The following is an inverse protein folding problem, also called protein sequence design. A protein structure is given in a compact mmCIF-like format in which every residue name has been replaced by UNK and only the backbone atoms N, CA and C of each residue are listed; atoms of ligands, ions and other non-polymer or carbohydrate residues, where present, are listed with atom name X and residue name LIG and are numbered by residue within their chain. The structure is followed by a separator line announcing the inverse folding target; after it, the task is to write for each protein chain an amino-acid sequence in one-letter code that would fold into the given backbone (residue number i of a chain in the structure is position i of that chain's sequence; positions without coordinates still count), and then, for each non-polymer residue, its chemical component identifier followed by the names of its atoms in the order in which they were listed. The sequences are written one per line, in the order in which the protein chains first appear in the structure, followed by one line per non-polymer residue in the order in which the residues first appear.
data_IF_774707969112
#
_entry.id   IF_774707969112
#
_cell.length_a   1.000
_cell.length_b   1.000
_cell.length_c   1.000
_cell.angle_alpha   90.00
_cell.angle_beta   90.00
_cell.angle_gamma   90.00
#
_symmetry.space_group_name_H-M   'P 1'
#
loop_
_entity.id
_entity.type
_entity.pdbx_description
1 polymer ?
#
# COMPACT_ATOMS: atom_id res chain seq x y z
N UNK A 1 -2.94 -40.41 35.82
CA UNK A 1 -2.12 -40.40 34.52
C UNK A 1 -2.27 -39.01 34.04
N UNK A 2 -3.77 -38.46 34.05
CA UNK A 2 -3.69 -37.28 32.70
C UNK A 2 -3.30 -35.81 33.17
N UNK A 3 -2.63 -35.85 34.07
CA UNK A 3 -2.25 -34.61 34.78
C UNK A 3 -1.13 -34.26 34.49
N UNK A 4 -0.20 -35.23 33.80
CA UNK A 4 1.14 -35.56 33.47
C UNK A 4 1.40 -35.35 32.02
N UNK A 5 0.62 -35.60 31.17
CA UNK A 5 0.46 -35.32 29.73
C UNK A 5 -0.02 -34.07 29.48
N UNK A 6 -1.38 -33.64 30.33
CA UNK A 6 -1.43 -32.00 30.33
C UNK A 6 -0.54 -30.46 30.18
N UNK A 7 0.74 -31.35 31.64
CA UNK A 7 1.56 -30.52 31.90
C UNK A 7 2.85 -30.32 30.56
N UNK A 8 3.40 -31.65 29.95
CA UNK A 8 4.02 -32.33 29.13
C UNK A 8 3.32 -31.27 27.68
N UNK A 9 2.06 -31.09 27.44
CA UNK A 9 1.60 -30.99 25.97
C UNK A 9 1.66 -29.28 26.02
N UNK A 10 1.56 -28.77 27.55
CA UNK A 10 1.44 -27.59 27.67
C UNK A 10 2.91 -27.13 27.39
N UNK A 11 4.08 -27.91 28.05
CA UNK A 11 5.35 -27.59 28.33
C UNK A 11 5.73 -26.97 26.84
N UNK A 12 5.73 -28.26 25.57
CA UNK A 12 5.84 -28.32 24.31
C UNK A 12 5.15 -26.94 23.49
N UNK A 13 3.77 -26.66 23.88
CA UNK A 13 3.16 -25.61 23.30
C UNK A 13 4.03 -24.18 23.72
N UNK A 14 4.81 -23.98 24.60
CA UNK A 14 5.39 -22.88 25.44
C UNK A 14 6.62 -23.13 25.08
N UNK A 15 7.58 -24.20 24.82
CA UNK A 15 8.54 -24.26 23.59
C UNK A 15 8.57 -24.22 22.54
N UNK A 16 7.32 -24.34 21.76
CA UNK A 16 6.84 -24.18 19.94
C UNK A 16 6.87 -22.69 20.01
N UNK A 17 5.98 -21.71 20.89
CA UNK A 17 5.80 -20.62 20.74
C UNK A 17 7.19 -19.86 20.87
N UNK A 18 7.87 -20.45 21.96
CA UNK A 18 9.33 -19.51 22.28
C UNK A 18 10.02 -19.67 21.00
N UNK A 19 10.36 -21.14 20.36
CA UNK A 19 11.07 -21.08 19.09
C UNK A 19 10.68 -20.36 18.06
N UNK A 20 9.23 -20.04 17.75
CA UNK A 20 8.92 -19.29 17.00
C UNK A 20 9.20 -17.84 16.93
N UNK A 21 9.40 -17.62 18.16
CA UNK A 21 9.25 -16.07 18.47
C UNK A 21 11.11 -16.09 18.51
N UNK A 22 11.73 -16.56 18.88
CA UNK A 22 13.33 -16.59 18.28
C UNK A 22 13.59 -16.73 17.26
N UNK A 23 13.12 -17.39 16.70
CA UNK A 23 13.11 -17.60 15.29
C UNK A 23 12.84 -16.61 14.20
N UNK A 24 11.68 -15.62 14.35
CA UNK A 24 11.09 -14.61 13.91
C UNK A 24 11.63 -12.93 14.64
N UNK A 25 12.30 -13.16 15.76
CA UNK A 25 12.64 -12.17 16.09
C UNK A 25 14.23 -12.13 16.09
N UNK A 26 15.02 -12.89 16.92
CA UNK A 26 16.08 -13.00 17.25
C UNK A 26 17.25 -13.71 15.90
N UNK A 27 16.61 -14.42 14.97
CA UNK A 27 16.59 -14.96 14.01
C UNK A 27 16.42 -14.29 12.77
N UNK A 28 15.68 -13.41 12.79
CA UNK A 28 15.41 -12.50 11.46
C UNK A 28 16.56 -12.20 10.86
N UNK A 29 16.63 -12.22 9.46
CA UNK A 29 17.98 -11.57 9.34
C UNK A 29 18.47 -9.86 9.15
N UNK A 30 18.69 -9.34 9.80
CA UNK A 30 18.49 -7.89 10.40
C UNK A 30 19.11 -7.36 9.02
N UNK A 31 19.52 -7.80 7.75
CA UNK A 31 19.68 -7.57 6.09
C UNK A 31 18.36 -7.12 5.33
N UNK A 32 17.46 -7.81 5.46
CA UNK A 32 16.01 -8.41 4.89
C UNK A 32 15.72 -6.48 4.41
N UNK A 33 15.18 -5.60 5.69
CA UNK A 33 14.56 -4.38 5.45
C UNK A 33 15.34 -3.67 4.53
N UNK A 34 17.01 -3.80 4.66
CA UNK A 34 17.72 -3.27 3.78
C UNK A 34 17.80 -3.12 2.64
N UNK A 35 17.91 -4.80 2.28
CA UNK A 35 18.16 -5.54 1.00
C UNK A 35 16.82 -4.88 0.31
N UNK A 36 15.62 -4.75 0.94
CA UNK A 36 13.97 -5.06 0.35
C UNK A 36 14.00 -3.73 -0.18
N UNK A 37 14.33 -2.33 0.57
CA UNK A 37 13.89 -1.28 0.27
C UNK A 37 14.83 -0.87 -0.90
N UNK A 38 16.42 -1.30 -0.93
CA UNK A 38 17.34 -1.38 -2.36
C UNK A 38 16.72 -2.10 -3.61
N UNK A 39 16.34 -2.99 -3.65
CA UNK A 39 15.46 -4.16 -4.39
C UNK A 39 14.37 -3.43 -4.86
N UNK A 40 13.30 -2.65 -4.02
CA UNK A 40 12.35 -1.44 -4.17
C UNK A 40 12.49 -0.24 -4.94
N UNK A 41 13.77 0.30 -4.79
CA UNK A 41 14.54 1.33 -5.87
C UNK A 41 14.81 0.72 -6.91
N UNK A 42 16.05 -0.46 -7.12
CA UNK A 42 16.28 -0.84 -8.23
C UNK A 42 14.95 -1.22 -9.21
N UNK A 43 14.13 -1.72 -8.35
CA UNK A 43 12.97 -2.33 -9.66
C UNK A 43 12.20 -0.91 -9.73
N UNK A 44 12.33 0.12 -9.21
CA UNK A 44 11.56 1.25 -9.69
C UNK A 44 12.27 1.94 -11.09
N UNK A 45 13.80 2.25 -11.10
CA UNK A 45 14.40 2.32 -11.98
C UNK A 45 14.07 1.41 -13.40
N UNK A 46 14.08 0.11 -13.04
CA UNK A 46 14.15 -0.90 -13.91
C UNK A 46 12.70 -0.57 -14.83
N UNK A 47 11.51 -0.59 -14.20
CA UNK A 47 9.86 -0.51 -14.30
C UNK A 47 9.93 0.93 -15.50
N UNK A 48 10.85 1.95 -14.33
CA UNK A 48 11.05 3.56 -15.54
C UNK A 48 11.07 2.89 -16.80
N UNK A 49 12.15 2.46 -16.95
CA UNK A 49 13.04 2.26 -18.04
C UNK A 49 12.75 1.34 -18.69
N UNK A 50 11.72 -0.13 -18.91
CA UNK A 50 11.14 -0.88 -19.33
C UNK A 50 10.18 0.02 -19.56
N UNK A 51 9.17 0.99 -19.23
CA UNK A 51 8.00 1.54 -19.50
C UNK A 51 8.06 2.68 -20.29
N UNK A 52 9.56 3.30 -20.57
CA UNK A 52 9.74 4.16 -22.04
C UNK A 52 10.30 3.41 -22.76
N UNK A 53 11.18 2.37 -22.54
CA UNK A 53 11.19 0.90 -23.77
C UNK A 53 9.80 0.87 -24.42
N UNK A 54 8.97 0.22 -23.90
CA UNK A 54 7.99 -0.36 -24.85
C UNK A 54 6.55 0.75 -24.77
N UNK A 55 6.62 2.10 -24.55
CA UNK A 55 5.83 3.26 -24.71
C UNK A 55 6.62 3.94 -26.01
N UNK A 56 7.75 3.81 -26.23
CA UNK A 56 8.40 4.35 -27.37
C UNK A 56 7.77 2.93 -29.08
N UNK A 57 8.18 2.33 -28.80
CA UNK A 57 7.70 1.27 -29.57
C UNK A 57 6.25 1.05 -29.89
N UNK A 58 5.08 0.98 -29.07
CA UNK A 58 3.84 0.55 -29.23
C UNK A 58 3.24 1.65 -28.82
N UNK A 59 3.25 2.69 -28.55
CA UNK A 59 2.10 3.61 -28.29
C UNK A 59 2.69 4.98 -29.09
N UNK A 60 1.67 5.43 -30.04
CA UNK A 60 2.39 6.42 -31.09
C UNK A 60 1.74 7.96 -30.56
N UNK A 61 1.08 7.96 -29.31
CA UNK A 61 0.73 8.92 -28.38
C UNK A 61 1.88 9.38 -27.41
N UNK A 62 2.91 7.78 -27.35
CA UNK A 62 3.75 8.58 -26.41
C UNK A 62 4.79 9.37 -27.05
N UNK A 63 5.35 9.13 -28.39
CA UNK A 63 6.21 9.95 -29.02
C UNK A 63 5.70 11.49 -29.41
N UNK A 64 4.31 11.63 -29.46
CA UNK A 64 4.00 13.07 -29.03
C UNK A 64 3.74 13.69 -27.77
N UNK A 65 4.54 13.30 -26.70
CA UNK A 65 4.49 14.15 -25.63
C UNK A 65 5.31 15.08 -25.77
N UNK A 66 5.85 16.36 -24.46
CA UNK A 66 6.31 16.60 -23.88
C UNK A 66 7.46 15.80 -22.94
N UNK A 67 8.34 16.14 -23.23
CA UNK A 67 9.82 15.92 -22.27
C UNK A 67 8.92 15.45 -20.91
N UNK A 68 8.39 16.19 -20.22
CA UNK A 68 7.94 16.68 -18.98
C UNK A 68 6.52 15.54 -18.76
N UNK A 69 5.49 15.42 -19.97
CA UNK A 69 4.81 14.28 -19.88
C UNK A 69 4.94 12.79 -20.42
N UNK A 70 6.23 13.02 -20.71
CA UNK A 70 6.54 11.27 -21.12
C UNK A 70 7.09 11.15 -19.32
N UNK A 71 7.79 11.95 -18.77
CA UNK A 71 8.27 11.44 -17.58
C UNK A 71 7.04 11.23 -16.55
N UNK A 72 6.17 11.74 -16.49
CA UNK A 72 4.84 11.25 -16.07
C UNK A 72 4.58 10.08 -16.25
N UNK A 73 4.38 9.79 -17.72
CA UNK A 73 3.63 8.83 -17.95
C UNK A 73 4.34 7.42 -17.93
N UNK A 74 5.97 7.72 -17.99
CA UNK A 74 6.86 6.97 -16.93
C UNK A 74 6.92 6.72 -15.44
N UNK A 75 6.87 7.53 -14.75
CA UNK A 75 6.06 7.35 -13.41
C UNK A 75 4.92 6.88 -13.38
N UNK A 76 4.10 7.06 -13.68
CA UNK A 76 2.66 6.37 -13.28
C UNK A 76 2.86 4.53 -14.17
N UNK A 77 4.09 3.99 -14.91
CA UNK A 77 4.34 2.81 -14.52
C UNK A 77 4.87 2.39 -13.99
N UNK A 78 5.67 2.92 -12.86
CA UNK A 78 6.26 2.32 -11.88
C UNK A 78 5.36 2.56 -10.58
N UNK A 79 4.22 3.56 -10.67
CA UNK A 79 3.16 3.52 -9.42
C UNK A 79 2.12 2.48 -9.53
N UNK A 80 1.85 2.41 -11.29
CA UNK A 80 1.14 0.84 -11.32
C UNK A 80 2.05 -0.65 -10.89
N UNK A 81 2.59 -0.45 -11.39
CA UNK A 81 3.61 -2.00 -10.98
C UNK A 81 3.62 -1.72 -9.87
N UNK A 82 3.74 -1.28 -8.70
CA UNK A 82 4.14 -1.05 -7.21
C UNK A 82 2.50 -1.49 -6.91
N UNK A 83 1.34 -0.55 -7.00
CA UNK A 83 -0.42 -0.73 -6.46
C UNK A 83 -0.52 -2.20 -6.75
N UNK A 84 -0.45 -2.72 -8.11
CA UNK A 84 -0.94 -4.48 -8.08
C UNK A 84 0.12 -5.22 -7.33
N UNK A 85 1.09 -5.03 -7.10
CA UNK A 85 2.72 -6.01 -6.39
C UNK A 85 1.61 -5.67 -4.86
N UNK A 86 1.40 -4.11 -4.47
CA UNK A 86 0.98 -4.22 -3.00
C UNK A 86 -0.05 -4.34 -2.58
N UNK A 87 -0.79 -4.58 -3.44
CA UNK A 87 -2.46 -4.81 -3.07
C UNK A 87 -2.36 -6.27 -3.07
N UNK A 88 -1.70 -7.19 -4.43
CA UNK A 88 -1.81 -8.21 -4.05
C UNK A 88 -1.61 -8.88 -2.97
N UNK A 89 -0.52 -8.44 -2.29
CA UNK A 89 0.19 -8.76 -1.45
C UNK A 89 -0.35 -8.70 -0.11
N UNK A 90 -0.62 -7.35 0.40
CA UNK A 90 -1.56 -6.93 1.54
C UNK A 90 -3.13 -7.58 1.44
N UNK A 91 -3.62 -8.22 0.88
CA UNK A 91 -4.95 -8.78 0.44
C UNK A 91 -4.41 -10.17 1.26
N UNK A 92 -3.56 -10.97 0.47
CA UNK A 92 -2.68 -12.13 0.84
C UNK A 92 -2.84 -12.00 2.40
N UNK A 93 -1.87 -11.08 3.00
CA UNK A 93 -1.25 -11.07 3.84
C UNK A 93 -2.77 -10.41 5.19
N UNK A 94 -3.59 -9.88 5.00
CA UNK A 94 -4.93 -9.28 6.17
C UNK A 94 -5.80 -10.73 5.64
N UNK A 95 -6.06 -11.59 4.92
CA UNK A 95 -7.26 -12.03 4.40
C UNK A 95 -6.83 -14.17 4.39
N UNK A 96 -6.22 -14.03 3.71
CA UNK A 96 -5.35 -15.20 3.08
C UNK A 96 -4.59 -15.85 3.99
N UNK A 97 -3.63 -15.01 4.43
CA UNK A 97 -2.15 -15.65 5.36
C UNK A 97 -2.94 -15.56 6.77
N UNK A 98 -2.13 -17.09 7.47
CA UNK A 98 -2.04 -16.95 9.06
C UNK A 98 -1.33 -16.00 10.36
N UNK A 99 -0.80 -15.36 8.95
CA UNK A 99 -0.06 -14.43 10.16
C UNK A 99 -0.73 -13.40 10.84
N UNK A 100 -1.39 -12.92 10.09
CA UNK A 100 -2.86 -12.07 11.05
C UNK A 100 -4.15 -12.90 11.63
N UNK A 101 -3.85 -14.09 11.61
CA UNK A 101 -5.66 -14.79 11.87
C UNK A 101 -5.90 -14.90 13.48
N UNK A 102 -7.06 -14.12 13.91
CA UNK A 102 -7.22 -14.32 15.54
C UNK A 102 -6.84 -15.24 16.12
N UNK A 103 -6.83 -16.85 15.24
CA UNK A 103 -6.92 -17.96 16.21
C UNK A 103 -5.64 -18.23 16.30
N UNK A 104 -4.68 -17.61 15.72
CA UNK A 104 -3.15 -17.79 15.87
C UNK A 104 -2.71 -17.08 17.30
N UNK A 105 -2.02 -18.18 18.21
CA UNK A 105 -2.00 -17.72 19.33
C UNK A 105 -0.24 -17.02 19.90
N UNK A 106 0.49 -16.93 18.34
CA UNK A 106 1.85 -16.29 18.03
C UNK A 106 1.42 -14.49 18.65
N UNK A 107 1.48 -14.23 20.21
CA UNK A 107 1.54 -13.02 20.40
C UNK A 107 0.34 -11.68 20.08
N UNK A 108 1.13 -10.59 20.73
CA UNK A 108 -0.03 -9.53 19.88
C UNK A 108 0.32 -9.78 18.53
N UNK A 109 -1.00 -9.38 17.74
CA UNK A 109 -1.73 -9.23 16.48
C UNK A 109 -0.81 -8.40 15.80
N UNK A 110 -0.93 -6.78 16.51
CA UNK A 110 0.29 -5.30 16.80
C UNK A 110 1.75 -5.57 16.10
N UNK A 111 2.53 -7.00 17.16
CA UNK A 111 3.77 -7.46 16.97
C UNK A 111 4.01 -8.40 15.91
N UNK A 112 3.12 -9.02 15.74
CA UNK A 112 3.41 -10.20 14.50
C UNK A 112 3.87 -9.99 13.07
N UNK A 113 5.17 -10.42 12.64
CA UNK A 113 5.43 -10.19 11.55
C UNK A 113 6.69 -11.69 10.80
N UNK A 114 6.68 -11.06 9.68
CA UNK A 114 7.48 -12.73 9.22
C UNK A 114 8.47 -12.03 8.09
N UNK A 115 9.74 -12.63 7.85
CA UNK A 115 10.69 -12.55 6.91
C UNK A 115 9.70 -11.92 5.47
N UNK A 116 8.90 -12.03 4.92
CA UNK A 116 8.73 -12.26 3.26
C UNK A 116 7.59 -10.63 3.96
N UNK A 117 6.62 -10.56 5.08
CA UNK A 117 6.12 -9.07 5.60
C UNK A 117 6.82 -8.35 5.61
N UNK A 118 7.85 -8.27 5.64
CA UNK A 118 8.84 -6.90 6.27
C UNK A 118 9.67 -6.96 4.92
N UNK A 119 9.87 -7.79 3.91
CA UNK A 119 10.54 -7.55 3.05
C UNK A 119 9.66 -6.83 1.74
N UNK A 120 7.98 -6.78 1.62
CA UNK A 120 7.04 -6.57 0.91
C UNK A 120 7.01 -5.15 1.34
N UNK A 121 6.82 -4.87 2.83
CA UNK A 121 6.99 -3.62 3.38
C UNK A 121 8.21 -2.56 2.47
N UNK A 122 9.10 -3.18 2.57
CA UNK A 122 10.40 -2.60 2.70
C UNK A 122 10.29 -2.11 0.79
N UNK A 123 10.25 -3.07 0.10
CA UNK A 123 9.91 -2.99 -1.50
C UNK A 123 8.94 -1.68 -1.64
N UNK A 124 7.91 -1.64 -0.98
CA UNK A 124 7.22 -0.18 -1.24
C UNK A 124 7.59 0.98 -0.11
N UNK A 125 8.56 0.82 1.12
CA UNK A 125 9.70 1.85 1.17
C UNK A 125 10.63 2.76 0.32
N UNK A 126 11.20 1.84 -0.68
CA UNK A 126 11.68 2.21 -1.50
C UNK A 126 11.34 2.55 -2.82
N UNK A 127 9.87 2.35 -2.90
CA UNK A 127 8.91 2.69 -4.05
C UNK A 127 8.48 4.52 -3.55
N UNK A 128 8.04 4.22 -2.30
CA UNK A 128 7.47 5.56 -1.43
C UNK A 128 8.88 7.02 -1.71
N UNK A 129 10.35 6.17 -1.67
CA UNK A 129 11.30 7.21 -1.92
C UNK A 129 11.48 7.35 -3.45
N UNK A 130 11.44 6.63 -3.75
CA UNK A 130 12.04 6.94 -5.18
C UNK A 130 10.83 7.89 -5.71
N UNK A 131 9.29 7.83 -5.66
CA UNK A 131 8.18 8.12 -6.42
C UNK A 131 8.65 9.69 -5.57
N UNK A 132 8.21 9.63 -4.36
CA UNK A 132 8.59 11.30 -3.78
C UNK A 132 9.50 11.83 -3.90
N UNK A 133 11.02 11.41 -4.05
CA UNK A 133 11.94 11.95 -4.51
C UNK A 133 11.79 12.91 -6.07
N UNK A 134 11.12 12.12 -7.05
CA UNK A 134 10.80 12.73 -8.50
C UNK A 134 9.74 13.55 -8.42
N UNK A 135 8.51 13.24 -7.28
CA UNK A 135 7.74 14.05 -7.10
C UNK A 135 8.45 15.75 -6.84
N UNK A 136 9.13 16.08 -5.82
CA UNK A 136 9.43 16.86 -5.09
C UNK A 136 10.88 17.43 -6.37
N UNK A 137 11.60 17.05 -7.09
CA UNK A 137 12.14 17.00 -7.77
C UNK A 137 11.67 17.66 -9.22
N UNK A 138 10.55 17.18 -9.29
CA UNK A 138 9.47 17.49 -10.55
C UNK A 138 8.48 18.88 -10.11
N UNK A 139 8.68 18.80 -9.13
CA UNK A 139 7.17 19.47 -8.72
C UNK A 139 7.17 21.32 -9.41
N UNK A 140 5.72 21.48 -9.47
CA UNK A 140 4.39 20.78 -9.36
C UNK A 140 4.03 20.34 -10.79
N UNK A 141 5.24 19.61 -11.73
CA UNK A 141 4.35 19.04 -12.53
C UNK A 141 4.13 17.62 -12.58
N UNK A 142 4.49 16.87 -11.63
CA UNK A 142 4.39 15.42 -10.83
C UNK A 142 2.77 15.18 -10.33
N UNK A 143 2.78 16.72 -9.55
CA UNK A 143 1.67 16.28 -8.54
C UNK A 143 1.36 17.70 -7.84
N UNK A 144 0.26 17.81 -6.88
CA UNK A 144 0.41 18.68 -6.30
C UNK A 144 0.69 19.01 -4.81
N UNK A 145 0.99 19.47 -3.80
CA UNK A 145 1.15 18.95 -2.21
C UNK A 145 0.65 18.05 -1.58
N UNK A 146 -0.90 17.81 -2.07
CA UNK A 146 -1.57 16.60 -1.46
C UNK A 146 -0.83 15.22 -2.03
N UNK A 147 0.05 15.42 -3.10
CA UNK A 147 0.54 14.06 -3.16
C UNK A 147 2.01 14.07 -2.55
N UNK A 148 2.60 15.00 -2.02
CA UNK A 148 3.68 14.94 -1.48
C UNK A 148 3.32 14.84 0.37
N UNK A 149 2.57 15.04 0.59
CA UNK A 149 2.28 14.72 1.84
C UNK A 149 0.99 13.55 2.33
N UNK A 150 0.17 12.75 1.34
CA UNK A 150 0.11 11.16 1.12
C UNK A 150 1.27 10.64 1.28
N UNK A 151 2.45 10.75 0.24
CA UNK A 151 3.26 9.62 0.15
C UNK A 151 4.28 9.77 1.42
N UNK A 152 4.76 11.06 2.02
CA UNK A 152 5.27 11.24 3.04
C UNK A 152 4.80 10.33 4.51
N UNK A 153 3.68 10.71 4.21
CA UNK A 153 2.89 10.11 5.44
C UNK A 153 3.13 8.55 5.87
N UNK A 154 2.61 7.82 4.03
CA UNK A 154 2.73 6.64 3.95
C UNK A 154 3.22 6.17 3.83
N UNK A 155 4.87 6.85 3.82
CA UNK A 155 6.17 5.96 3.31
C UNK A 155 6.70 6.19 4.94
N UNK A 156 6.64 7.14 5.83
CA UNK A 156 6.79 7.11 7.16
C UNK A 156 6.25 5.98 8.27
N UNK A 157 4.95 5.74 7.66
CA UNK A 157 4.16 4.86 8.52
C UNK A 157 4.53 2.91 8.01
N UNK A 158 4.72 2.83 6.80
CA UNK A 158 5.57 2.30 6.15
C UNK A 158 6.80 1.70 6.15
N UNK A 159 7.82 2.11 6.45
CA UNK A 159 8.95 2.19 6.98
C UNK A 159 9.01 2.01 8.14
N UNK A 160 8.32 2.86 9.13
CA UNK A 160 8.10 2.48 10.77
C UNK A 160 7.76 0.79 11.20
N UNK A 161 6.80 0.44 9.98
CA UNK A 161 6.05 -1.15 10.19
C UNK A 161 6.96 -2.03 9.96
N UNK A 162 8.07 -1.55 9.04
CA UNK A 162 8.57 -2.15 8.23
C UNK A 162 10.40 -2.44 9.03
N UNK A 163 10.55 -1.44 9.54
CA UNK A 163 11.92 -1.58 10.56
C UNK A 163 11.63 -2.06 12.19
N UNK A 164 10.40 -1.75 12.44
CA UNK A 164 10.27 -1.88 14.34
C UNK A 164 9.49 -3.29 14.06
N UNK A 165 9.03 -3.79 13.12
CA UNK A 165 7.89 -4.73 12.53
C UNK A 165 6.39 -4.48 13.50
N UNK A 166 6.42 -3.42 14.26
CA UNK A 166 5.11 -3.34 14.85
C UNK A 166 4.05 -2.64 13.56
N UNK A 167 2.26 -2.77 13.91
CA UNK A 167 1.91 -2.27 13.28
C UNK A 167 1.45 -3.12 11.68
N UNK A 168 2.08 -4.19 11.29
CA UNK A 168 2.42 -4.36 9.79
C UNK A 168 0.83 -4.78 9.54
N UNK A 169 0.11 -5.23 10.19
CA UNK A 169 -1.04 -5.68 9.48
C UNK A 169 -2.31 -4.90 9.49
N UNK A 170 -1.74 -3.50 10.13
CA UNK A 170 -2.76 -2.06 9.59
C UNK A 170 -2.10 -1.47 8.82
N UNK A 171 -1.04 -1.24 8.55
CA UNK A 171 -0.23 -0.98 6.99
C UNK A 171 -0.46 -1.66 5.72
N UNK A 172 -0.81 -3.20 6.48
CA UNK A 172 -1.20 -3.84 4.99
C UNK A 172 -2.61 -3.38 4.82
N UNK A 173 -3.90 -3.74 5.69
CA UNK A 173 -4.97 -3.09 5.45
C UNK A 173 -5.37 -1.63 5.24
N UNK A 174 -3.87 -0.24 4.91
CA UNK A 174 -3.88 0.31 4.29
C UNK A 174 -3.22 0.35 2.68
N UNK A 175 -2.37 -0.44 2.75
CA UNK A 175 -1.57 -0.59 1.49
C UNK A 175 -3.37 -0.92 0.41
N UNK A 176 -3.91 -1.47 0.62
CA UNK A 176 -5.34 -2.20 -0.31
C UNK A 176 -5.65 -1.51 -0.63
N UNK A 177 -5.39 -0.11 -0.71
CA UNK A 177 -6.03 1.10 -1.13
C UNK A 177 -5.56 1.51 -2.31
N UNK A 178 -4.57 0.79 -2.18
CA UNK A 178 -3.55 1.38 -3.53
C UNK A 178 -4.06 0.23 -5.04
N UNK A 179 -4.84 -0.65 -4.71
CA UNK A 179 -6.12 -1.33 -5.89
C UNK A 179 -6.23 -0.75 -6.60
N UNK A 180 -7.12 0.84 -6.39
CA UNK A 180 -7.24 1.96 -7.34
C UNK A 180 -6.19 2.61 -8.05
N UNK A 181 -4.91 2.80 -7.47
CA UNK A 181 -3.88 3.52 -8.32
C UNK A 181 -3.89 3.48 -9.47
N UNK A 182 -4.15 1.94 -10.32
CA UNK A 182 -3.88 1.33 -11.67
C UNK A 182 -5.14 2.23 -12.54
N UNK A 183 -6.08 2.30 -11.80
CA UNK A 183 -7.58 2.90 -12.31
C UNK A 183 -7.30 4.12 -12.52
N UNK A 184 -6.85 4.95 -11.54
CA UNK A 184 -6.59 6.42 -11.56
C UNK A 184 -5.16 6.58 -12.81
N UNK A 185 -4.18 5.59 -13.05
CA UNK A 185 -3.08 6.08 -13.95
C UNK A 185 -3.88 5.75 -15.30
N UNK A 186 -4.67 4.65 -15.51
CA UNK A 186 -5.11 4.38 -16.96
C UNK A 186 -6.42 5.45 -17.20
N UNK A 187 -6.96 6.13 -16.36
CA UNK A 187 -7.38 7.20 -16.56
C UNK A 187 -6.67 8.18 -17.26
N UNK A 188 -6.10 9.06 -16.73
CA UNK A 188 -4.83 9.72 -17.36
C UNK A 188 -4.17 9.09 -18.44
N UNK A 189 -3.89 8.29 -18.57
CA UNK A 189 -3.27 7.22 -20.11
C UNK A 189 -4.51 7.90 -21.24
N UNK A 190 -5.80 7.50 -20.76
CA UNK A 190 -6.65 7.31 -21.16
C UNK A 190 -7.06 9.09 -21.75
N UNK A 191 -6.72 10.03 -21.16
CA UNK A 191 -6.78 11.30 -21.02
C UNK A 191 -5.54 12.00 -22.34
N UNK A 192 -4.64 11.49 -22.09
CA UNK A 192 -3.25 11.75 -22.66
C UNK A 192 -3.47 11.17 -24.36
N UNK A 193 -4.19 10.07 -24.37
CA UNK A 193 -4.58 9.46 -25.76
C UNK A 193 -5.68 10.18 -26.52
N UNK A 194 -6.31 11.55 -25.52
CA UNK A 194 -7.27 12.16 -26.25
C UNK A 194 -8.76 11.11 -26.45
N UNK A 195 -8.61 10.01 -25.83
CA UNK A 195 -9.81 9.03 -25.60
C UNK A 195 -10.81 9.29 -24.52
N UNK A 196 -11.27 10.77 -23.93
CA UNK A 196 -12.16 11.23 -22.68
C UNK A 196 -13.39 11.08 -22.86
N UNK A 197 -13.83 10.89 -24.63
CA UNK A 197 -15.47 10.42 -25.29
C UNK A 197 -15.21 8.89 -25.40
N UNK A 198 -14.25 7.66 -25.29
CA UNK A 198 -14.85 6.81 -25.33
C UNK A 198 -15.38 5.75 -24.35
N UNK A 199 -16.13 4.81 -24.39
CA UNK A 199 -16.68 3.62 -23.38
C UNK A 199 -15.76 3.78 -22.73
N UNK A 200 -14.38 2.93 -23.16
CA UNK A 200 -13.15 2.85 -21.75
C UNK A 200 -12.95 3.63 -20.69
N UNK A 201 -13.41 5.13 -21.18
CA UNK A 201 -13.10 5.93 -20.62
C UNK A 201 -14.17 6.20 -19.38
N UNK A 202 -15.47 6.08 -19.86
CA UNK A 202 -16.92 6.15 -19.24
C UNK A 202 -16.56 5.02 -18.06
N UNK A 203 -16.13 3.43 -18.02
CA UNK A 203 -15.77 2.43 -17.27
C UNK A 203 -15.23 2.56 -16.83
N UNK A 204 -13.91 3.05 -16.68
CA UNK A 204 -12.75 2.93 -15.94
C UNK A 204 -13.16 4.62 -14.67
N UNK A 205 -14.31 5.65 -15.40
CA UNK A 205 -14.19 6.48 -14.39
C UNK A 205 -15.49 5.45 -13.53
N UNK A 206 -16.18 4.45 -13.81
CA UNK A 206 -17.47 3.72 -13.05
C UNK A 206 -16.50 2.58 -12.01
N UNK A 207 -15.18 2.27 -12.68
CA UNK A 207 -14.36 1.19 -11.80
C UNK A 207 -13.18 2.23 -10.86
N UNK A 208 -13.12 3.06 -10.95
CA UNK A 208 -12.74 3.90 -9.95
C UNK A 208 -14.06 4.54 -9.21
N UNK A 209 -15.32 4.92 -9.20
CA UNK A 209 -15.90 5.52 -8.01
C UNK A 209 -16.07 4.20 -7.12
N UNK A 210 -16.61 2.48 -7.75
CA UNK A 210 -17.11 1.78 -6.73
C UNK A 210 -15.42 1.42 -6.36
N UNK A 211 -14.34 1.09 -6.66
CA UNK A 211 -12.95 1.31 -6.39
C UNK A 211 -12.83 1.92 -4.98
N UNK A 212 -12.85 2.67 -5.41
CA UNK A 212 -12.79 3.99 -4.16
C UNK A 212 -13.67 4.18 -3.25
N UNK A 213 -14.60 3.66 -3.14
CA UNK A 213 -15.60 2.86 -1.92
C UNK A 213 -15.42 1.86 -1.60
N UNK A 214 -15.41 0.80 -1.76
CA UNK A 214 -14.64 -0.12 -0.88
C UNK A 214 -13.20 -0.23 -0.52
N UNK A 215 -12.58 0.00 -1.40
CA UNK A 215 -10.75 0.07 -0.98
C UNK A 215 -10.48 1.40 -0.04
N UNK A 216 -10.92 2.24 -0.13
CA UNK A 216 -10.42 3.73 0.00
C UNK A 216 -11.60 4.63 1.54
N UNK A 217 -13.06 4.10 1.44
CA UNK A 217 -13.78 4.36 2.42
C UNK A 217 -14.52 3.09 3.05
N UNK A 218 -14.99 2.22 2.80
CA UNK A 218 -15.52 1.38 4.09
C UNK A 218 -14.12 0.19 4.07
N UNK A 219 -12.84 0.22 3.91
CA UNK A 219 -11.84 -0.27 4.27
C UNK A 219 -11.44 0.50 5.13
N UNK A 220 -10.95 1.81 5.02
CA UNK A 220 -10.75 2.38 6.13
C UNK A 220 -11.16 2.39 7.56
N UNK A 221 -13.11 2.28 7.63
CA UNK A 221 -14.44 2.02 8.28
C UNK A 221 -13.41 0.96 9.07
N UNK A 222 -13.29 -0.38 8.55
CA UNK A 222 -13.00 -1.32 8.86
C UNK A 222 -11.84 -1.69 9.41
N UNK A 223 -10.85 -0.83 8.81
CA UNK A 223 -9.26 -0.57 9.84
C UNK A 223 -9.90 0.26 11.03
N UNK A 224 -10.08 0.90 11.49
CA UNK A 224 -11.09 2.11 12.49
C UNK A 224 -11.96 0.85 13.60
N UNK A 225 -12.58 0.30 13.31
CA UNK A 225 -13.20 -0.73 13.67
C UNK A 225 -12.53 -2.36 14.00
N UNK A 226 -11.48 -2.29 13.32
CA UNK A 226 -10.33 -3.29 13.85
C UNK A 226 -9.76 -2.82 15.25
N UNK A 227 -8.68 -1.97 14.71
CA UNK A 227 -8.07 -0.85 16.18
C UNK A 227 -8.78 -0.89 17.20
N UNK A 228 -10.06 -0.74 17.27
CA UNK A 228 -11.29 -0.39 18.55
C UNK A 228 -11.21 -1.94 18.74
N UNK A 229 -11.82 -3.08 18.20
CA UNK A 229 -11.77 -4.42 18.72
C UNK A 229 -10.50 -5.00 19.34
N UNK A 230 -9.15 -4.38 18.92
CA UNK A 230 -7.72 -4.99 19.41
C UNK A 230 -7.16 -3.46 20.10
N UNK A 231 -7.59 -2.49 20.94
CA UNK A 231 -7.25 -1.23 21.30
C UNK A 231 -6.12 -1.52 22.36
N UNK A 232 -6.54 -2.60 23.07
CA UNK A 232 -5.73 -3.00 24.38
C UNK A 232 -4.02 -3.33 24.00
N UNK A 233 -3.88 -4.15 22.76
CA UNK A 233 -2.48 -4.41 21.99
C UNK A 233 -2.47 -3.26 21.68
N UNK A 234 -3.06 -2.42 21.04
CA UNK A 234 -2.52 -1.15 20.15
C UNK A 234 -1.51 -0.43 21.43
N UNK A 235 -2.00 -0.35 22.64
CA UNK A 235 -1.88 0.61 23.36
C UNK A 235 0.01 -0.13 23.76
N UNK A 236 -0.05 -1.61 24.03
CA UNK A 236 1.72 -1.86 24.02
C UNK A 236 2.28 -1.71 23.27
N UNK A 237 1.73 -1.19 21.97
CA UNK A 237 2.95 -0.62 20.91
C UNK A 237 3.88 0.48 21.39
N UNK A 238 5.14 1.04 20.93
CA UNK A 238 5.43 1.77 21.26
C UNK A 238 5.14 3.01 20.90
N UNK A 239 5.49 4.52 21.48
CA UNK A 239 4.83 5.33 21.27
C UNK A 239 3.94 6.28 19.76
N UNK A 240 5.67 5.99 19.09
CA UNK A 240 5.71 6.56 18.01
C UNK A 240 4.29 5.66 17.06
N UNK A 241 4.97 4.24 17.10
CA UNK A 241 3.55 2.86 16.38
C UNK A 241 2.18 3.61 17.01
N UNK A 242 2.00 3.48 18.16
CA UNK A 242 0.52 3.99 18.61
C UNK A 242 -0.08 5.29 18.19
N UNK A 243 0.88 6.56 17.91
CA UNK A 243 0.79 7.36 17.51
C UNK A 243 0.43 7.40 15.72
N UNK A 244 0.82 6.50 14.91
CA UNK A 244 1.04 6.31 13.48
C UNK A 244 -0.34 5.63 13.26
N UNK A 245 -0.74 4.38 13.94
CA UNK A 245 -1.85 3.66 13.96
C UNK A 245 -2.70 4.64 13.68
N UNK A 246 -2.92 5.87 14.55
CA UNK A 246 -4.34 6.59 14.53
C UNK A 246 -4.24 7.82 13.59
N UNK A 247 -3.18 8.33 13.79
CA UNK A 247 -2.46 10.11 13.50
C UNK A 247 -2.65 9.15 11.73
N UNK A 248 -1.96 8.87 10.88
CA UNK A 248 -1.60 8.24 9.36
C UNK A 248 -2.91 8.06 8.94
N UNK A 249 -3.94 6.68 9.43
CA UNK A 249 -4.71 6.67 8.60
C UNK A 249 -6.29 7.41 8.64
N UNK A 250 -6.05 8.56 9.92
CA UNK A 250 -6.83 9.51 9.78
C UNK A 250 -6.66 10.12 8.93
N UNK A 251 -5.61 11.20 8.80
CA UNK A 251 -5.21 12.13 7.44
C UNK A 251 -5.67 11.24 6.29
N UNK A 252 -5.29 9.86 5.93
CA UNK A 252 -5.57 9.67 4.67
C UNK A 252 -6.90 9.27 4.60
N UNK A 253 -7.50 9.31 5.68
CA UNK A 253 -9.33 8.75 5.71
C UNK A 253 -9.76 10.63 5.14
N UNK A 254 -9.50 11.17 5.41
CA UNK A 254 -10.12 12.47 5.11
C UNK A 254 -9.33 13.35 4.24
N UNK A 255 -8.12 13.20 3.37
CA UNK A 255 -7.81 12.58 2.07
C UNK A 255 -8.74 12.22 0.78
N UNK A 256 -9.01 10.70 1.87
CA UNK A 256 -9.80 9.92 0.79
C UNK A 256 -11.50 10.53 0.44
N UNK A 257 -12.01 11.21 1.70
CA UNK A 257 -13.26 11.41 1.37
C UNK A 257 -13.48 13.20 0.72
N UNK A 258 -11.99 13.80 0.36
CA UNK A 258 -12.69 14.82 -0.10
C UNK A 258 -11.76 14.71 -1.69
N UNK A 259 -10.78 13.43 -2.51
CA UNK A 259 -10.78 13.06 -3.12
C UNK A 259 -12.59 12.24 -3.78
N UNK A 260 -13.02 11.68 -3.18
CA UNK A 260 -14.06 11.04 -3.44
C UNK A 260 -15.28 12.03 -3.77
N UNK A 261 -14.86 12.89 -3.08
CA UNK A 261 -16.07 14.12 -3.44
C UNK A 261 -15.38 14.66 -4.57
N UNK A 262 -14.49 14.65 -5.35
CA UNK A 262 -13.89 15.48 -6.71
C UNK A 262 -13.95 14.20 -7.69
N UNK A 263 -14.48 13.01 -7.53
CA UNK A 263 -14.86 11.37 -7.93
C UNK A 263 -16.29 11.65 -8.17
N UNK A 264 -17.15 12.07 -7.16
CA UNK A 264 -18.56 12.16 -7.56
C UNK A 264 -18.98 13.12 -8.73
N UNK A 265 -17.80 14.68 -7.98
CA UNK A 265 -18.30 15.71 -9.30
C UNK A 265 -18.28 15.02 -10.36
N UNK A 266 -16.94 14.37 -10.68
CA UNK A 266 -16.20 14.27 -12.33
C UNK A 266 -17.43 13.21 -12.83
N UNK A 267 -17.79 12.01 -12.14
CA UNK A 267 -18.94 11.44 -12.71
C UNK A 267 -20.14 11.84 -12.98
N UNK A 268 -20.71 12.88 -12.36
CA UNK A 268 -21.79 13.60 -13.02
C UNK A 268 -22.23 14.17 -13.61
N UNK A 269 -20.95 15.17 -13.95
CA UNK A 269 -20.15 15.80 -15.26
C UNK A 269 -20.47 15.16 -16.50
N UNK A 270 -19.96 13.60 -16.33
CA UNK A 270 -19.42 13.20 -17.38
C UNK A 270 -20.77 12.09 -18.41
N UNK A 271 -21.87 11.73 -16.70
CA UNK A 271 -22.99 11.27 -17.55
C UNK A 271 -24.13 12.53 -17.81
N UNK A 272 -23.81 13.65 -17.10
CA UNK A 272 -24.71 14.66 -17.93
C UNK A 272 -24.45 15.16 -19.22
N UNK A 273 -23.14 15.15 -19.46
CA UNK A 273 -23.06 15.04 -21.06
C UNK A 273 -23.17 14.43 -21.94
N UNK A 274 -24.07 13.17 -21.69
CA UNK A 274 -24.42 11.82 -22.75
C UNK A 274 -25.64 11.97 -22.40
N UNK A 275 -26.37 12.84 -21.55
CA UNK A 275 -27.85 13.32 -21.68
C UNK A 275 -28.28 14.30 -23.09
#
# INVERSE_FOLDING_TARGET
MTRSLRTVLAFQSYQNQAKVLVRNYVLADPFIPYASVLCGILTCKLVYDLTQLISTFYFRSYNALTKIQRTEWNNRGISTLHAVFISIMSMYFVFCSELFADHNSAGLITLRTSPLSTFVLGMSVGYFVSDLGMICWLYPSLGGAEYIVHHSLSGIAVAYSMFTGEGQLYTFMVLISEVTTPQINMRWYLDMAGLKKSSAYLINGVMIFFGWLVARILLFVYMFYHVYLHYTQVMQMHTVGFLLVFSVPLALAVMNLLWFGKILKGLKKTLAKRK
#
